data_IF_596444576790
#
_entry.id   IF_596444576790
#
_cell.length_a   1.000
_cell.length_b   1.000
_cell.length_c   1.000
_cell.angle_alpha   90.00
_cell.angle_beta   90.00
_cell.angle_gamma   90.00
#
_symmetry.space_group_name_H-M   'P 1'
#
loop_
_entity.id
_entity.type
_entity.pdbx_description
1 polymer ?
#
# COMPACT_ATOMS: atom_id res chain seq x y z
N UNK A 1 51.84 -7.60 -8.63
CA UNK A 1 53.08 -8.12 -8.48
C UNK A 1 54.60 -8.42 -8.16
N UNK A 2 54.81 -6.81 -7.67
CA UNK A 2 55.70 -6.82 -6.86
C UNK A 2 56.05 -7.05 -5.40
N UNK A 3 54.83 -7.81 -4.91
CA UNK A 3 55.17 -7.84 -3.36
C UNK A 3 55.60 -9.48 -3.14
N UNK A 4 55.58 -10.49 -4.43
CA UNK A 4 55.48 -11.68 -4.52
C UNK A 4 56.94 -11.84 -4.18
N UNK A 5 57.79 -10.98 -4.71
CA UNK A 5 59.09 -11.13 -5.38
C UNK A 5 59.64 -10.87 -3.98
N UNK A 6 59.31 -9.89 -3.54
CA UNK A 6 59.73 -9.70 -2.14
C UNK A 6 59.42 -10.80 -1.39
N UNK A 7 58.32 -11.24 -1.15
CA UNK A 7 58.49 -12.91 -0.14
C UNK A 7 59.27 -13.61 -0.83
N UNK A 8 59.16 -14.13 -2.28
CA UNK A 8 60.61 -15.02 -2.01
C UNK A 8 61.85 -14.76 -2.13
N UNK A 9 61.63 -13.78 -1.95
CA UNK A 9 63.50 -13.19 -2.04
C UNK A 9 63.85 -13.38 -0.39
N UNK A 10 63.11 -12.81 0.48
CA UNK A 10 62.97 -12.95 2.04
C UNK A 10 63.18 -14.61 2.33
N UNK A 11 62.24 -15.45 1.94
CA UNK A 11 62.46 -16.98 2.10
C UNK A 11 63.71 -17.19 1.31
N UNK A 12 64.21 -17.13 0.27
CA UNK A 12 65.14 -17.39 0.05
C UNK A 12 66.79 -17.28 1.10
N UNK A 13 67.16 -15.67 1.17
CA UNK A 13 67.76 -14.76 2.18
C UNK A 13 67.90 -15.74 3.63
N UNK A 14 66.04 -15.89 3.88
CA UNK A 14 66.48 -16.79 5.43
C UNK A 14 66.81 -18.04 5.13
N UNK A 15 66.53 -19.06 4.07
CA UNK A 15 67.22 -20.16 3.79
C UNK A 15 68.49 -20.32 3.63
N UNK A 16 69.57 -19.38 2.83
CA UNK A 16 71.14 -18.66 2.75
C UNK A 16 71.47 -18.16 3.85
N UNK A 17 70.53 -17.53 4.98
CA UNK A 17 71.45 -17.57 6.29
C UNK A 17 71.27 -19.43 7.44
N UNK A 18 70.83 -19.71 7.45
CA UNK A 18 70.52 -20.74 7.80
C UNK A 18 71.70 -21.54 7.36
N UNK A 19 71.70 -22.15 6.15
CA UNK A 19 72.52 -22.70 5.42
C UNK A 19 74.69 -22.42 5.31
N UNK A 20 74.64 -20.85 5.80
CA UNK A 20 75.47 -20.06 6.40
C UNK A 20 76.70 -20.67 7.81
N UNK A 21 74.86 -20.84 8.17
CA UNK A 21 75.84 -21.72 9.83
C UNK A 21 76.26 -22.74 9.33
N UNK A 22 76.61 -23.86 8.36
CA UNK A 22 76.88 -25.32 8.03
C UNK A 22 78.28 -24.63 6.88
N UNK A 23 78.49 -23.84 6.34
CA UNK A 23 79.84 -23.31 5.74
C UNK A 23 81.18 -23.47 6.65
N UNK A 24 81.72 -24.47 6.09
CA UNK A 24 83.39 -24.45 6.81
C UNK A 24 84.18 -22.95 6.62
N UNK A 25 84.16 -22.26 7.54
CA UNK A 25 84.33 -21.30 7.76
C UNK A 25 84.91 -20.99 9.00
N UNK A 26 85.61 -20.03 9.74
CA UNK A 26 85.72 -19.43 11.36
C UNK A 26 84.23 -18.87 11.84
N UNK A 27 83.80 -19.54 12.50
CA UNK A 27 82.73 -18.73 13.78
C UNK A 27 82.25 -16.93 13.48
N UNK A 28 83.13 -16.53 13.44
CA UNK A 28 82.96 -14.89 13.41
C UNK A 28 82.54 -14.78 12.65
N UNK A 29 82.83 -15.58 10.84
CA UNK A 29 82.32 -15.36 9.39
C UNK A 29 80.95 -16.01 9.14
N UNK A 30 80.34 -16.73 9.68
CA UNK A 30 79.19 -17.82 9.87
C UNK A 30 78.65 -16.90 10.47
N UNK A 31 78.63 -16.26 11.46
CA UNK A 31 77.64 -15.43 12.37
C UNK A 31 78.09 -13.90 11.56
N UNK A 32 78.79 -13.63 11.19
CA UNK A 32 78.43 -12.21 9.99
C UNK A 32 77.91 -12.36 9.12
N UNK A 33 77.95 -13.35 8.53
CA UNK A 33 77.43 -14.18 7.19
C UNK A 33 75.63 -14.13 7.73
N UNK A 34 75.42 -14.86 8.66
CA UNK A 34 74.03 -15.45 9.37
C UNK A 34 73.43 -13.84 9.66
N UNK A 35 74.03 -13.27 10.28
CA UNK A 35 73.34 -12.23 11.01
C UNK A 35 72.89 -10.93 9.67
N UNK A 36 73.79 -10.90 8.62
CA UNK A 36 73.75 -9.56 7.63
C UNK A 36 71.92 -10.28 6.78
N UNK A 37 72.48 -11.75 6.22
CA UNK A 37 71.42 -12.33 5.32
C UNK A 37 70.39 -12.38 6.28
N UNK A 38 70.24 -12.95 7.36
CA UNK A 38 69.11 -12.97 8.23
C UNK A 38 68.37 -11.60 8.55
N UNK A 39 69.29 -10.61 9.18
CA UNK A 39 68.83 -8.73 8.94
C UNK A 39 68.23 -8.36 7.09
N UNK A 40 68.94 -8.54 6.13
CA UNK A 40 67.93 -8.84 4.78
C UNK A 40 67.12 -9.46 4.70
N UNK A 41 66.51 -10.45 5.24
CA UNK A 41 65.63 -11.43 5.30
C UNK A 41 64.61 -10.50 5.60
N UNK A 42 64.97 -10.07 6.92
CA UNK A 42 63.83 -9.72 7.93
C UNK A 42 63.39 -8.73 7.48
N UNK A 43 64.82 -7.66 6.87
CA UNK A 43 63.80 -5.94 5.72
C UNK A 43 63.11 -6.34 4.69
N UNK A 44 63.20 -7.44 3.82
CA UNK A 44 62.36 -7.96 2.78
C UNK A 44 61.25 -8.23 3.05
N UNK A 45 61.17 -8.79 4.21
CA UNK A 45 59.79 -9.47 4.74
C UNK A 45 58.97 -8.37 5.21
N UNK A 46 59.21 -7.49 6.39
CA UNK A 46 58.97 -6.48 6.75
C UNK A 46 58.36 -5.28 5.14
N UNK A 47 58.96 -5.24 4.46
CA UNK A 47 58.88 -4.52 2.91
C UNK A 47 57.22 -5.34 2.40
N UNK A 48 57.84 -6.30 2.43
CA UNK A 48 56.62 -7.04 1.28
C UNK A 48 55.25 -7.22 2.36
N UNK A 49 55.36 -6.62 4.04
CA UNK A 49 53.97 -6.96 4.81
C UNK A 49 53.80 -5.60 4.81
N UNK A 50 54.50 -4.70 5.22
CA UNK A 50 54.25 -2.93 5.15
C UNK A 50 53.57 -2.59 3.52
N UNK A 51 53.54 -2.94 2.77
CA UNK A 51 52.86 -3.16 1.13
C UNK A 51 51.78 -3.46 1.51
N UNK A 52 51.48 -4.82 2.04
CA UNK A 52 50.10 -5.48 2.45
C UNK A 52 49.46 -4.64 2.58
N UNK A 53 49.70 -3.77 3.99
CA UNK A 53 49.15 -3.55 4.66
C UNK A 53 47.98 -2.25 4.64
N UNK A 54 46.51 -2.00 4.89
CA UNK A 54 46.02 -1.16 4.94
C UNK A 54 46.55 -0.04 5.38
N UNK A 55 46.08 1.44 4.40
CA UNK A 55 47.01 3.10 4.71
C UNK A 55 46.68 3.23 6.22
N UNK A 56 45.46 2.53 7.17
CA UNK A 56 45.21 2.65 8.06
C UNK A 56 46.31 2.38 9.36
N UNK A 57 46.85 0.84 9.14
CA UNK A 57 47.59 0.41 9.75
C UNK A 57 49.22 0.58 9.47
N UNK A 58 49.58 1.19 8.20
CA UNK A 58 50.72 1.75 8.06
C UNK A 58 51.38 3.25 9.07
N UNK A 59 50.36 3.86 9.92
CA UNK A 59 50.63 4.64 10.30
C UNK A 59 50.29 4.23 12.25
N UNK A 60 51.32 5.01 12.73
CA UNK A 60 52.05 5.65 12.84
C UNK A 60 53.76 5.26 12.23
N UNK A 61 54.21 5.94 11.56
CA UNK A 61 56.28 5.92 10.98
C UNK A 61 56.68 7.04 12.16
N UNK A 62 57.88 5.93 12.20
CA UNK A 62 58.42 5.06 11.80
C UNK A 62 58.05 3.78 12.69
N UNK A 63 57.37 3.76 13.78
CA UNK A 63 57.05 2.85 14.61
C UNK A 63 56.09 1.52 14.30
N UNK A 64 54.85 1.55 12.81
CA UNK A 64 54.66 0.67 12.37
C UNK A 64 55.84 -0.35 12.00
N UNK A 65 56.55 -0.32 10.94
CA UNK A 65 57.35 -1.17 10.10
C UNK A 65 58.48 -1.47 10.79
N UNK A 66 58.78 -0.51 12.01
CA UNK A 66 60.39 -0.66 13.04
C UNK A 66 59.59 -1.58 14.02
N UNK A 67 58.22 -2.29 14.23
CA UNK A 67 57.87 -3.10 15.36
C UNK A 67 58.09 -4.72 14.72
N UNK A 68 57.31 -4.49 13.47
CA UNK A 68 57.35 -5.87 12.30
C UNK A 68 59.20 -6.31 11.98
N UNK A 69 59.86 -4.84 11.71
CA UNK A 69 61.28 -5.66 11.35
C UNK A 69 61.67 -6.13 12.80
N UNK A 70 61.16 -5.49 14.03
CA UNK A 70 62.08 -6.03 14.95
C UNK A 70 62.23 -7.45 15.84
N UNK A 71 60.21 -7.34 15.40
CA UNK A 71 59.31 -9.04 15.67
C UNK A 71 60.65 -10.09 14.40
N UNK A 72 60.68 -9.66 13.61
CA UNK A 72 61.31 -10.68 12.65
C UNK A 72 63.05 -11.47 12.70
N UNK A 73 63.42 -9.79 13.25
CA UNK A 73 65.06 -10.35 13.66
C UNK A 73 65.17 -10.23 15.06
N UNK A 74 64.57 -10.25 15.76
CA UNK A 74 64.76 -10.99 16.84
C UNK A 74 64.92 -12.13 18.04
N UNK A 75 63.82 -12.65 16.89
CA UNK A 75 63.04 -13.86 17.22
C UNK A 75 63.37 -14.73 15.81
N UNK A 76 64.05 -15.36 15.35
CA UNK A 76 64.49 -15.83 13.98
C UNK A 76 63.25 -16.93 14.12
N UNK A 77 62.96 -17.72 12.99
CA UNK A 77 61.67 -18.45 12.73
C UNK A 77 60.30 -18.34 13.52
N UNK A 78 60.33 -17.85 14.72
CA UNK A 78 58.80 -17.93 15.16
C UNK A 78 58.48 -16.43 15.04
N UNK A 79 58.92 -15.32 14.49
CA UNK A 79 59.11 -14.08 14.73
C UNK A 79 58.72 -14.24 13.05
N UNK A 80 59.24 -14.42 12.37
CA UNK A 80 58.62 -14.57 11.10
C UNK A 80 57.59 -15.25 10.90
N UNK A 81 57.10 -15.86 11.37
CA UNK A 81 56.06 -17.30 11.35
C UNK A 81 54.67 -16.26 11.76
N UNK A 82 54.74 -15.84 13.06
CA UNK A 82 53.90 -14.97 13.90
C UNK A 82 54.05 -13.72 13.58
N UNK A 83 54.51 -13.20 12.50
CA UNK A 83 53.85 -12.22 11.24
C UNK A 83 53.41 -12.49 10.39
N UNK A 84 53.67 -13.88 9.56
CA UNK A 84 52.84 -14.66 8.99
C UNK A 84 51.13 -14.62 9.21
N UNK A 85 51.19 -15.21 10.13
CA UNK A 85 50.13 -15.89 10.85
C UNK A 85 48.81 -14.88 11.29
N UNK A 86 49.75 -13.89 11.76
CA UNK A 86 49.01 -12.56 12.34
C UNK A 86 47.90 -11.85 11.33
N UNK A 87 48.85 -11.69 10.16
CA UNK A 87 48.43 -10.90 8.55
C UNK A 87 47.52 -11.81 7.74
N UNK A 88 47.80 -12.65 7.51
CA UNK A 88 46.79 -13.49 6.74
C UNK A 88 45.28 -13.77 6.97
N UNK A 89 45.30 -14.29 8.21
CA UNK A 89 43.74 -14.04 8.68
C UNK A 89 43.28 -12.90 8.67
N UNK A 90 43.97 -11.44 9.02
CA UNK A 90 42.99 -9.96 9.48
C UNK A 90 42.99 -9.77 8.08
N UNK A 91 43.95 -10.25 6.61
CA UNK A 91 43.47 -9.78 5.39
C UNK A 91 42.44 -10.29 4.92
N UNK A 92 42.25 -11.92 5.01
CA UNK A 92 41.62 -12.48 4.45
C UNK A 92 40.32 -12.90 4.66
N UNK A 93 40.00 -12.66 6.36
CA UNK A 93 38.69 -12.72 6.77
C UNK A 93 37.74 -11.94 6.84
N UNK A 94 36.86 -11.95 6.35
CA UNK A 94 35.27 -10.54 6.64
C UNK A 94 35.02 -10.40 7.82
N UNK A 95 35.79 -8.95 8.22
CA UNK A 95 35.15 -7.99 9.06
C UNK A 95 33.79 -7.93 9.21
N UNK A 96 33.28 -8.52 10.27
CA UNK A 96 31.99 -8.13 10.70
C UNK A 96 32.30 -6.49 11.23
N UNK A 97 31.47 -5.61 10.48
CA UNK A 97 31.10 -4.30 10.21
C UNK A 97 29.86 -4.30 11.37
N UNK A 98 30.30 -3.65 12.44
CA UNK A 98 29.51 -3.48 13.57
C UNK A 98 28.58 -2.64 12.60
N UNK A 99 26.97 -2.78 12.99
CA UNK A 99 26.14 -1.89 12.08
C UNK A 99 26.11 -0.84 13.56
N UNK A 100 26.60 0.57 13.05
CA UNK A 100 27.00 1.44 13.45
C UNK A 100 25.18 1.86 13.91
N UNK A 101 24.64 1.93 15.33
CA UNK A 101 23.25 1.75 15.25
C UNK A 101 22.79 3.28 15.12
N UNK A 102 23.83 4.60 15.45
CA UNK A 102 23.77 5.65 15.56
C UNK A 102 24.69 6.14 14.36
N UNK A 103 24.24 7.30 13.72
CA UNK A 103 25.03 8.42 12.85
C UNK A 103 24.66 9.26 13.20
N UNK A 104 25.25 10.32 13.98
CA UNK A 104 25.11 12.02 13.68
C UNK A 104 24.88 12.34 12.68
N UNK A 105 24.12 13.07 12.04
CA UNK A 105 24.06 13.51 10.95
C UNK A 105 23.32 15.08 11.03
N UNK A 106 24.34 15.96 10.94
CA UNK A 106 24.13 17.63 10.66
C UNK A 106 22.17 17.79 10.56
N UNK A 107 22.17 19.24 11.36
CA UNK A 107 20.78 19.35 11.16
C UNK A 107 20.66 19.69 9.95
N UNK A 108 19.41 19.53 8.70
CA UNK A 108 19.36 20.05 7.84
C UNK A 108 18.84 21.00 7.75
N UNK A 109 19.42 21.89 6.71
CA UNK A 109 18.45 23.56 6.75
C UNK A 109 17.28 23.42 6.18
N UNK A 110 16.20 23.72 7.51
CA UNK A 110 15.35 23.68 7.03
C UNK A 110 14.55 24.45 6.24
N UNK A 111 13.73 24.40 5.46
CA UNK A 111 13.12 25.60 4.57
C UNK A 111 12.61 26.70 5.16
N UNK A 112 12.65 27.51 4.67
CA UNK A 112 11.95 29.28 4.95
C UNK A 112 10.65 28.67 5.22
N UNK A 113 10.17 28.24 4.21
CA UNK A 113 8.95 27.42 4.15
C UNK A 113 8.37 26.64 4.58
N UNK A 114 7.58 26.14 5.38
CA UNK A 114 6.46 24.59 5.73
C UNK A 114 6.63 24.29 3.79
N UNK A 115 7.27 23.14 4.05
CA UNK A 115 7.02 22.61 2.08
C UNK A 115 4.87 22.14 2.90
N UNK A 116 4.50 22.74 2.46
CA UNK A 116 2.85 21.76 2.20
C UNK A 116 3.45 20.44 1.68
N UNK A 117 3.15 19.31 2.29
CA UNK A 117 3.51 18.11 1.43
C UNK A 117 1.92 18.09 1.39
N UNK A 118 2.05 18.20 -0.20
CA UNK A 118 1.03 17.93 -1.16
C UNK A 118 0.99 16.36 -0.79
N UNK A 119 0.94 15.84 0.33
CA UNK A 119 0.33 14.06 0.21
C UNK A 119 -0.88 14.19 -0.67
N UNK A 120 -0.34 13.30 -1.98
CA UNK A 120 -1.62 12.97 -3.01
C UNK A 120 -2.26 12.14 -1.57
N UNK A 121 -3.32 12.25 -1.07
CA UNK A 121 -3.83 11.82 -0.15
C UNK A 121 -5.11 10.99 -0.48
N UNK A 122 -4.13 9.40 -0.29
CA UNK A 122 -4.97 8.56 -0.52
C UNK A 122 -6.50 8.81 0.20
N UNK A 123 -7.39 9.29 -0.37
CA UNK A 123 -8.59 9.97 0.14
C UNK A 123 -9.32 8.53 0.45
N UNK A 124 -9.19 8.14 1.79
CA UNK A 124 -10.49 7.32 2.36
C UNK A 124 -12.11 8.46 2.76
N UNK A 125 -12.84 7.85 1.94
CA UNK A 125 -14.26 8.43 1.87
C UNK A 125 -14.41 9.56 2.68
N UNK A 126 -14.32 9.44 4.17
CA UNK A 126 -14.16 10.29 5.14
C UNK A 126 -13.13 11.41 5.30
N UNK A 127 -12.31 11.18 4.60
CA UNK A 127 -11.29 12.58 4.57
C UNK A 127 -11.83 14.05 3.73
N UNK A 128 -12.56 13.33 2.36
CA UNK A 128 -13.09 14.46 1.60
C UNK A 128 -13.83 15.03 2.12
N UNK A 129 -15.06 14.62 2.52
CA UNK A 129 -15.74 15.36 3.19
C UNK A 129 -15.19 16.18 4.92
N UNK A 130 -14.06 16.17 5.02
CA UNK A 130 -13.35 16.67 5.68
C UNK A 130 -12.59 17.94 5.25
N UNK A 131 -12.10 17.52 4.29
CA UNK A 131 -11.45 18.96 3.05
C UNK A 131 -12.15 19.60 3.01
N UNK A 132 -13.80 19.15 2.04
CA UNK A 132 -14.62 20.44 1.71
C UNK A 132 -14.91 21.06 3.27
N UNK A 133 -15.11 20.77 4.70
CA UNK A 133 -16.03 21.30 5.88
C UNK A 133 -14.39 22.23 6.21
N UNK A 134 -13.47 21.94 6.16
CA UNK A 134 -12.06 22.23 6.54
C UNK A 134 -10.89 23.25 6.14
N UNK A 135 -10.30 22.59 5.15
CA UNK A 135 -9.34 23.14 4.47
C UNK A 135 -9.69 24.54 3.75
N UNK A 136 -8.87 25.41 4.31
CA UNK A 136 -8.83 27.06 4.46
C UNK A 136 -8.75 27.09 2.92
N UNK A 137 -8.10 26.69 1.73
CA UNK A 137 -7.61 26.91 0.39
C UNK A 137 -8.95 26.40 -0.35
N UNK A 138 -9.87 27.34 -1.53
CA UNK A 138 -10.35 27.05 -2.10
C UNK A 138 -9.86 25.92 -3.56
N UNK A 139 -8.86 26.32 -3.55
CA UNK A 139 -8.20 25.17 -4.92
C UNK A 139 -7.61 23.64 -4.22
N UNK A 140 -7.90 23.37 -2.91
CA UNK A 140 -7.60 22.14 -1.90
C UNK A 140 -9.31 21.20 -1.88
N UNK A 141 -10.08 22.25 -2.28
CA UNK A 141 -11.62 21.45 -2.30
C UNK A 141 -11.87 21.43 -3.40
N UNK A 142 -11.55 22.35 -4.32
CA UNK A 142 -12.05 21.93 -5.74
C UNK A 142 -11.25 20.62 -6.24
N UNK A 143 -9.80 20.77 -5.63
CA UNK A 143 -9.28 19.39 -5.87
C UNK A 143 -9.88 17.80 -5.38
N UNK A 144 -10.64 18.05 -4.00
CA UNK A 144 -10.81 17.41 -3.02
C UNK A 144 -12.49 16.67 -4.89
N UNK A 145 -13.03 17.83 -4.49
CA UNK A 145 -14.31 17.52 -5.76
C UNK A 145 -13.92 16.57 -6.86
N UNK A 146 -13.07 17.47 -7.36
CA UNK A 146 -12.54 16.17 -8.43
C UNK A 146 -12.38 14.93 -8.31
N UNK A 147 -11.96 14.76 -7.30
CA UNK A 147 -11.16 13.44 -6.71
C UNK A 147 -12.42 12.40 -6.71
N UNK A 148 -13.97 13.00 -6.58
CA UNK A 148 -15.07 12.34 -6.08
C UNK A 148 -15.79 12.06 -7.81
N UNK A 149 -14.89 12.11 -8.82
CA UNK A 149 -15.46 11.99 -9.98
C UNK A 149 -15.04 10.07 -10.34
N UNK A 150 -14.57 9.37 -9.43
CA UNK A 150 -13.82 8.30 -9.12
C UNK A 150 -14.63 7.06 -8.23
N UNK A 151 -15.40 7.90 -7.28
CA UNK A 151 -16.05 7.36 -6.73
C UNK A 151 -17.79 7.02 -6.70
N UNK A 152 -18.10 5.94 -6.45
CA UNK A 152 -19.44 5.56 -7.00
C UNK A 152 -20.67 6.46 -6.49
N UNK A 153 -21.14 6.60 -7.05
CA UNK A 153 -22.47 7.93 -7.35
C UNK A 153 -23.08 8.40 -5.63
N UNK A 154 -23.27 6.99 -4.96
CA UNK A 154 -24.10 6.96 -3.59
C UNK A 154 -23.10 7.91 -2.73
N UNK A 155 -21.54 7.72 -3.05
CA UNK A 155 -20.58 7.94 -1.91
C UNK A 155 -20.29 9.55 -2.46
N UNK A 156 -20.17 9.80 -4.05
CA UNK A 156 -20.10 10.89 -3.97
C UNK A 156 -21.32 12.06 -4.31
N UNK A 157 -22.33 12.18 -4.40
CA UNK A 157 -23.74 12.57 -4.47
C UNK A 157 -23.31 13.36 -2.95
N UNK A 158 -23.55 12.70 -1.81
CA UNK A 158 -23.65 13.74 -0.41
C UNK A 158 -22.10 14.71 -0.32
N UNK A 159 -20.89 14.03 -0.92
CA UNK A 159 -19.90 14.79 -0.61
C UNK A 159 -20.63 16.11 -1.46
N UNK A 160 -21.04 16.19 -3.17
CA UNK A 160 -21.15 17.32 -4.11
C UNK A 160 -22.14 18.16 -3.50
N UNK A 161 -23.68 17.43 -3.00
CA UNK A 161 -24.50 18.42 -2.08
C UNK A 161 -23.98 19.09 -1.19
N UNK A 162 -22.52 19.04 -0.61
CA UNK A 162 -21.89 19.54 0.93
C UNK A 162 -22.01 20.75 0.63
N UNK A 163 -20.95 20.66 -0.83
CA UNK A 163 -20.04 21.71 -1.45
C UNK A 163 -21.15 22.57 -1.79
N UNK A 164 -22.06 22.78 -2.15
CA UNK A 164 -23.40 23.48 -2.83
C UNK A 164 -23.08 24.78 -2.14
N UNK A 165 -23.33 24.63 -0.60
CA UNK A 165 -22.81 25.09 0.89
C UNK A 165 -21.69 26.31 0.82
N UNK A 166 -20.90 25.80 0.28
CA UNK A 166 -19.16 26.56 0.24
C UNK A 166 -19.36 28.13 -0.25
N UNK A 167 -18.51 28.45 0.60
CA UNK A 167 -18.52 29.90 0.50
C UNK A 167 -17.93 30.45 -0.60
N UNK A 168 -16.90 29.57 -1.61
CA UNK A 168 -16.22 29.96 -2.70
C UNK A 168 -17.08 29.42 -3.80
N UNK A 169 -17.68 30.47 -4.63
CA UNK A 169 -18.79 30.34 -5.89
C UNK A 169 -18.23 29.30 -7.14
N UNK A 170 -16.57 28.83 -7.47
CA UNK A 170 -16.16 28.43 -7.92
C UNK A 170 -16.43 26.68 -7.45
N UNK A 171 -16.18 26.57 -6.21
CA UNK A 171 -16.66 25.24 -5.63
C UNK A 171 -17.78 25.01 -5.39
N UNK A 172 -18.90 25.76 -5.32
CA UNK A 172 -20.35 25.83 -5.49
C UNK A 172 -20.50 25.39 -7.17
N UNK A 173 -20.21 26.13 -8.16
CA UNK A 173 -20.57 26.08 -9.37
C UNK A 173 -19.82 24.37 -10.17
N UNK A 174 -18.53 24.12 -9.71
CA UNK A 174 -18.51 23.10 -10.24
C UNK A 174 -19.89 21.56 -9.55
N UNK A 175 -19.40 22.08 -7.99
CA UNK A 175 -20.32 20.79 -7.26
C UNK A 175 -22.02 20.78 -8.45
N UNK A 176 -22.57 22.35 -8.26
CA UNK A 176 -23.75 22.07 -9.35
C UNK A 176 -23.62 21.64 -10.55
N UNK A 177 -22.76 21.92 -11.32
CA UNK A 177 -22.35 21.09 -12.72
C UNK A 177 -22.16 19.84 -12.66
N UNK A 178 -22.01 19.25 -11.53
CA UNK A 178 -21.18 17.30 -11.17
C UNK A 178 -22.61 17.26 -11.02
N UNK A 179 -23.06 17.55 -10.30
CA UNK A 179 -24.61 16.88 -9.70
C UNK A 179 -25.59 16.93 -10.99
N UNK A 180 -25.71 17.74 -11.60
CA UNK A 180 -26.57 18.18 -13.12
C UNK A 180 -26.39 17.23 -14.27
N UNK A 181 -24.82 17.34 -14.48
CA UNK A 181 -24.46 16.14 -15.13
C UNK A 181 -24.36 14.74 -14.59
N UNK A 182 -24.58 14.18 -13.52
CA UNK A 182 -25.41 12.67 -12.73
C UNK A 182 -26.47 12.42 -13.38
N UNK A 183 -27.48 13.58 -12.93
CA UNK A 183 -28.91 13.84 -13.23
C UNK A 183 -29.35 13.78 -14.73
N UNK A 184 -28.88 14.39 -15.55
CA UNK A 184 -28.55 14.61 -17.07
C UNK A 184 -28.53 13.28 -17.52
N UNK A 185 -27.66 12.53 -17.25
CA UNK A 185 -27.06 11.08 -18.29
C UNK A 185 -28.11 10.41 -17.33
N UNK A 186 -28.77 10.15 -16.41
CA UNK A 186 -30.01 8.96 -15.67
C UNK A 186 -30.65 9.77 -16.99
N UNK A 187 -30.82 10.74 -17.00
CA UNK A 187 -32.64 11.45 -17.22
C UNK A 187 -32.34 11.05 -18.98
N UNK A 188 -31.25 11.12 -19.66
CA UNK A 188 -30.93 10.42 -21.01
C UNK A 188 -31.12 9.23 -21.15
N UNK A 189 -30.92 7.86 -19.90
CA UNK A 189 -31.10 6.94 -20.58
C UNK A 189 -32.42 6.34 -20.32
N UNK A 190 -33.10 7.41 -19.50
CA UNK A 190 -34.93 6.62 -19.08
C UNK A 190 -35.22 7.35 -20.44
N UNK A 191 -34.98 8.76 -21.35
CA UNK A 191 -35.63 9.11 -22.46
C UNK A 191 -35.27 7.93 -23.23
N UNK A 192 -34.08 7.85 -23.24
CA UNK A 192 -33.75 6.70 -24.54
C UNK A 192 -34.64 5.77 -24.73
N UNK A 193 -34.57 5.00 -23.35
CA UNK A 193 -35.03 3.53 -22.83
C UNK A 193 -36.77 3.75 -23.38
N UNK A 194 -37.56 4.85 -22.85
CA UNK A 194 -38.86 4.95 -23.39
C UNK A 194 -38.89 5.01 -25.04
N UNK A 195 -38.40 5.85 -25.47
CA UNK A 195 -38.39 5.99 -26.80
C UNK A 195 -38.21 4.44 -27.61
N UNK A 196 -37.77 3.42 -26.93
CA UNK A 196 -37.55 2.07 -27.68
C UNK A 196 -38.87 1.39 -27.15
N UNK A 197 -39.74 1.51 -26.23
CA UNK A 197 -40.69 0.99 -25.68
C UNK A 197 -41.97 1.00 -26.95
N UNK A 198 -42.50 1.90 -27.56
CA UNK A 198 -43.72 1.96 -28.50
C UNK A 198 -42.92 0.73 -29.78
N UNK A 199 -41.97 0.18 -30.05
CA UNK A 199 -41.75 -0.59 -31.34
C UNK A 199 -41.21 -1.88 -30.30
N UNK A 200 -40.93 -1.78 -29.21
CA UNK A 200 -40.56 -2.81 -28.88
C UNK A 200 -41.49 -4.42 -28.86
N UNK A 201 -41.25 -5.85 -28.79
CA UNK A 201 -42.44 -6.78 -28.96
C UNK A 201 -42.23 -7.12 -27.43
N UNK A 202 -43.26 -7.83 -27.09
CA UNK A 202 -43.31 -8.10 -25.77
C UNK A 202 -42.42 -8.30 -24.74
N UNK A 203 -41.96 -9.28 -24.86
CA UNK A 203 -40.44 -9.87 -24.38
C UNK A 203 -39.32 -8.56 -23.90
N UNK A 204 -39.33 -8.26 -25.31
CA UNK A 204 -37.90 -6.54 -25.46
C UNK A 204 -38.50 -5.78 -24.27
N UNK A 205 -40.25 -5.45 -23.95
CA UNK A 205 -40.51 -4.50 -23.67
C UNK A 205 -40.71 -4.61 -22.13
N UNK A 206 -40.92 -5.71 -21.53
CA UNK A 206 -40.44 -6.06 -20.15
C UNK A 206 -39.08 -5.78 -19.76
N UNK A 207 -38.29 -6.20 -20.61
CA UNK A 207 -36.88 -5.59 -20.37
C UNK A 207 -36.45 -4.32 -19.87
N UNK A 208 -37.03 -3.73 -21.16
CA UNK A 208 -36.60 -2.01 -21.00
C UNK A 208 -37.65 -1.53 -19.68
N UNK A 209 -38.90 -1.96 -19.69
CA UNK A 209 -39.51 -1.79 -18.37
C UNK A 209 -38.60 -2.03 -17.15
N UNK A 210 -37.74 -3.50 -16.75
CA UNK A 210 -37.06 -3.19 -15.95
C UNK A 210 -35.75 -2.44 -15.68
N UNK A 211 -35.43 -2.35 -16.77
CA UNK A 211 -34.47 -0.91 -16.70
C UNK A 211 -34.80 0.31 -16.28
N UNK A 212 -36.09 0.81 -17.21
CA UNK A 212 -36.84 2.17 -16.81
C UNK A 212 -36.86 1.99 -15.20
N UNK A 213 -37.64 0.40 -14.79
CA UNK A 213 -37.61 0.60 -13.13
C UNK A 213 -36.29 1.00 -12.58
N UNK A 214 -34.96 0.48 -12.96
CA UNK A 214 -33.58 0.48 -12.48
C UNK A 214 -32.91 2.23 -12.63
N UNK A 215 -33.23 2.81 -13.41
CA UNK A 215 -32.70 4.18 -13.78
C UNK A 215 -33.69 4.91 -12.92
N UNK A 216 -34.82 4.99 -12.68
CA UNK A 216 -35.66 5.63 -12.22
C UNK A 216 -35.31 5.53 -10.08
N UNK A 217 -35.15 4.09 -9.68
CA UNK A 217 -34.45 3.71 -8.95
C UNK A 217 -33.12 4.40 -8.48
N UNK A 218 -32.18 4.48 -9.77
CA UNK A 218 -31.03 5.07 -9.37
C UNK A 218 -31.34 6.39 -8.87
N UNK A 219 -32.14 7.42 -9.73
CA UNK A 219 -32.61 8.75 -9.18
C UNK A 219 -32.65 8.80 -7.97
N UNK A 220 -33.89 8.50 -7.27
CA UNK A 220 -33.60 8.41 -5.74
C UNK A 220 -33.06 7.61 -5.14
N UNK A 221 -32.46 6.80 -5.08
CA UNK A 221 -31.55 6.31 -4.64
C UNK A 221 -29.47 7.18 -4.46
N UNK A 222 -29.98 7.71 -5.16
CA UNK A 222 -28.43 8.50 -5.01
C UNK A 222 -28.97 9.98 -4.72
N UNK A 223 -30.18 10.23 -4.04
CA UNK A 223 -30.76 11.09 -3.63
C UNK A 223 -30.67 12.38 -4.57
N UNK A 224 -31.17 12.58 -5.87
CA UNK A 224 -31.03 13.51 -7.01
C UNK A 224 -32.19 13.90 -7.33
N UNK A 225 -33.24 13.12 -6.37
CA UNK A 225 -34.68 13.23 -6.66
C UNK A 225 -35.08 13.87 -5.11
N UNK A 226 -36.17 14.64 -4.84
CA UNK A 226 -36.60 15.44 -3.43
C UNK A 226 -37.82 15.98 -3.36
N UNK A 227 -38.38 15.57 -2.47
CA UNK A 227 -39.61 16.00 -2.09
C UNK A 227 -40.94 15.31 -3.17
N UNK A 228 -41.62 16.15 -3.52
CA UNK A 228 -42.84 15.66 -4.73
C UNK A 228 -42.35 14.85 -6.24
N UNK A 229 -40.85 15.50 -6.54
CA UNK A 229 -39.90 14.60 -7.88
C UNK A 229 -39.43 13.55 -7.01
N UNK A 230 -39.11 13.04 -5.61
CA UNK A 230 -38.77 11.76 -5.29
C UNK A 230 -40.28 10.96 -5.50
N UNK A 231 -41.21 11.40 -4.65
CA UNK A 231 -42.67 10.40 -5.19
C UNK A 231 -42.63 10.12 -6.45
N UNK A 232 -42.60 10.86 -7.37
CA UNK A 232 -43.15 10.88 -8.89
C UNK A 232 -41.86 9.78 -9.21
N UNK A 233 -40.69 10.18 -9.13
CA UNK A 233 -39.26 9.19 -9.17
C UNK A 233 -39.88 7.18 -8.75
N UNK A 234 -40.31 7.62 -7.98
CA UNK A 234 -40.40 5.99 -6.85
C UNK A 234 -41.82 5.39 -7.92
N UNK A 235 -42.97 6.53 -7.90
CA UNK A 235 -44.21 5.38 -8.56
C UNK A 235 -43.51 5.46 -9.78
N UNK A 236 -42.72 5.86 -11.01
CA UNK A 236 -42.42 5.59 -12.16
C UNK A 236 -41.66 4.02 -12.14
N UNK A 237 -40.87 4.01 -10.89
CA UNK A 237 -40.03 2.84 -10.86
C UNK A 237 -40.58 1.87 -10.29
N UNK A 238 -42.00 2.23 -9.53
CA UNK A 238 -42.63 0.89 -9.28
C UNK A 238 -43.61 0.85 -10.26
N UNK A 239 -44.47 1.24 -11.33
CA UNK A 239 -45.19 0.79 -12.25
C UNK A 239 -44.40 0.49 -13.14
N UNK A 240 -42.88 0.39 -13.52
CA UNK A 240 -42.20 -0.05 -14.43
C UNK A 240 -41.34 -1.49 -13.81
N UNK A 241 -41.24 -1.40 -12.58
CA UNK A 241 -41.16 -2.46 -12.39
C UNK A 241 -42.28 -3.59 -12.19
N UNK A 242 -43.01 -3.45 -12.30
CA UNK A 242 -44.84 -4.04 -11.89
C UNK A 242 -44.85 -4.56 -13.16
N UNK A 243 -44.88 -3.80 -14.75
CA UNK A 243 -44.42 -4.08 -15.92
C UNK A 243 -43.48 -4.66 -16.64
N UNK A 244 -42.72 -5.11 -15.27
CA UNK A 244 -41.07 -5.98 -16.19
C UNK A 244 -41.37 -7.33 -15.17
N UNK A 245 -42.03 -7.48 -14.47
CA UNK A 245 -42.87 -8.33 -13.52
C UNK A 245 -43.53 -9.20 -14.32
N UNK A 246 -44.72 -8.92 -14.59
CA UNK A 246 -45.58 -9.25 -15.45
C UNK A 246 -45.26 -9.73 -16.83
N UNK A 247 -44.23 -8.99 -17.78
CA UNK A 247 -43.43 -10.06 -18.25
C UNK A 247 -42.68 -11.23 -18.12
N UNK A 248 -42.93 -11.47 -16.87
CA UNK A 248 -41.76 -12.87 -16.99
C UNK A 248 -40.55 -12.69 -15.81
N UNK A 249 -39.81 -11.08 -15.50
CA UNK A 249 -38.47 -10.93 -15.05
C UNK A 249 -38.51 -11.40 -13.83
N UNK A 250 -37.30 -11.97 -13.63
CA UNK A 250 -37.17 -12.58 -12.82
C UNK A 250 -36.69 -11.76 -10.59
N UNK A 251 -35.74 -12.93 -10.37
CA UNK A 251 -35.49 -12.39 -9.10
C UNK A 251 -34.99 -11.13 -8.88
N UNK A 252 -33.64 -10.43 -9.34
CA UNK A 252 -33.59 -9.11 -9.04
C UNK A 252 -34.31 -7.78 -9.69
N UNK A 253 -35.51 -8.15 -10.70
CA UNK A 253 -36.50 -7.26 -10.08
C UNK A 253 -37.76 -7.19 -9.04
N UNK A 254 -37.75 -8.18 -8.70
CA UNK A 254 -38.42 -8.37 -7.37
C UNK A 254 -37.84 -7.96 -6.16
N UNK A 255 -36.06 -7.93 -5.67
CA UNK A 255 -35.57 -7.72 -4.98
C UNK A 255 -35.81 -5.86 -5.41
N UNK A 256 -35.42 -5.52 -6.66
CA UNK A 256 -35.38 -3.89 -6.34
C UNK A 256 -37.22 -3.10 -6.24
N UNK A 257 -38.39 -4.22 -6.97
CA UNK A 257 -39.63 -3.89 -6.51
C UNK A 257 -39.86 -3.83 -5.02
N UNK A 258 -39.09 -4.92 -4.20
CA UNK A 258 -39.27 -4.60 -2.94
C UNK A 258 -38.33 -3.50 -2.17
N UNK A 259 -37.38 -3.52 -2.42
CA UNK A 259 -36.54 -1.96 -1.99
C UNK A 259 -37.23 -0.61 -2.46
N UNK A 260 -38.22 -0.65 -3.54
CA UNK A 260 -39.03 0.32 -4.03
C UNK A 260 -40.07 0.92 -3.02
N UNK A 261 -40.86 -0.30 -3.04
CA UNK A 261 -41.95 -0.32 -1.94
C UNK A 261 -41.29 -0.20 0.07
N UNK A 262 -40.46 -0.61 -0.07
CA UNK A 262 -40.01 0.32 1.35
C UNK A 262 -39.18 1.49 1.38
N UNK A 263 -38.63 1.69 0.49
CA UNK A 263 -38.59 3.09 0.51
C UNK A 263 -40.11 4.25 0.14
N UNK A 264 -40.98 3.69 0.04
CA UNK A 264 -42.16 4.46 -0.59
C UNK A 264 -43.41 3.98 0.97
N UNK A 265 -42.46 3.29 1.93
CA UNK A 265 -43.57 2.90 2.91
C UNK A 265 -44.43 1.44 3.01
N UNK A 266 -44.40 1.27 1.87
CA UNK A 266 -45.64 0.34 1.28
C UNK A 266 -45.12 -1.31 1.62
N UNK A 267 -45.29 -1.51 3.30
CA UNK A 267 -44.71 -2.29 3.98
C UNK A 267 -45.68 -3.90 3.50
N UNK A 268 -47.03 -4.27 3.24
CA UNK A 268 -47.45 -5.18 2.73
C UNK A 268 -46.76 -5.35 1.43
N UNK A 269 -46.97 -4.77 0.51
CA UNK A 269 -46.24 -4.85 -1.07
C UNK A 269 -44.39 -5.11 -0.43
N UNK A 270 -44.18 -4.51 0.10
CA UNK A 270 -42.60 -5.30 0.05
C UNK A 270 -41.92 -6.38 0.76
N UNK A 271 -43.02 -6.87 1.86
CA UNK A 271 -43.31 -8.14 2.22
C UNK A 271 -43.64 -9.08 1.73
N UNK A 272 -44.35 -9.26 0.23
CA UNK A 272 -44.85 -9.78 -0.71
C UNK A 272 -43.56 -10.13 -1.50
N UNK A 273 -43.31 -9.02 -2.08
CA UNK A 273 -42.15 -9.13 -3.48
C UNK A 273 -40.85 -9.37 -2.82
N UNK A 274 -40.75 -9.45 -1.66
CA UNK A 274 -38.98 -9.82 -1.07
C UNK A 274 -39.38 -11.58 -0.87
N UNK A 275 -40.47 -11.32 -0.08
CA UNK A 275 -40.41 -13.25 0.05
C UNK A 275 -40.49 -14.04 -1.65
N UNK A 276 -40.74 -13.42 -2.34
CA UNK A 276 -40.96 -13.91 -3.89
C UNK A 276 -39.56 -14.17 -4.14
N UNK A 277 -38.94 -13.41 -3.77
CA UNK A 277 -37.35 -12.64 -3.84
C UNK A 277 -36.74 -13.88 -3.43
N UNK A 278 -36.49 -13.95 -2.18
CA UNK A 278 -36.19 -14.70 -1.54
C UNK A 278 -36.85 -16.79 -2.09
N UNK A 279 -37.64 -16.66 -2.63
CA UNK A 279 -38.21 -18.08 -3.38
C UNK A 279 -37.09 -18.27 -4.59
N UNK A 280 -37.02 -17.35 -5.20
CA UNK A 280 -35.60 -17.32 -6.53
C UNK A 280 -34.88 -17.70 -6.33
N UNK A 281 -34.38 -17.50 -7.62
CA UNK A 281 -32.53 -18.42 -7.77
C UNK A 281 -31.84 -17.40 -7.43
N UNK A 282 -32.01 -16.25 -6.22
CA UNK A 282 -31.23 -15.14 -6.54
C UNK A 282 -30.38 -15.96 -4.73
N UNK A 283 -28.57 -15.30 -4.80
CA UNK A 283 -28.66 -15.46 -3.58
C UNK A 283 -29.25 -15.13 -2.27
N UNK A 284 -29.40 -15.91 -1.33
CA UNK A 284 -30.14 -15.12 0.06
C UNK A 284 -29.28 -14.34 0.56
N UNK A 285 -28.11 -14.26 0.87
CA UNK A 285 -27.08 -13.37 1.30
C UNK A 285 -27.77 -11.65 0.80
N UNK A 286 -27.82 -11.46 -0.93
CA UNK A 286 -28.36 -10.26 -1.40
C UNK A 286 -29.80 -9.65 -0.75
N UNK A 287 -30.99 -10.61 -0.35
CA UNK A 287 -31.97 -10.43 -0.03
C UNK A 287 -32.05 -10.36 1.93
N UNK A 288 -31.15 -11.06 2.35
CA UNK A 288 -31.44 -11.41 4.01
C UNK A 288 -31.46 -9.27 4.61
N UNK A 289 -30.48 -8.65 4.19
CA UNK A 289 -30.56 -7.67 4.68
C UNK A 289 -31.29 -6.41 4.23
N UNK A 290 -31.88 -6.43 3.12
CA UNK A 290 -33.81 -5.97 3.14
C UNK A 290 -34.68 -7.09 3.84
N UNK A 291 -34.73 -8.17 4.13
CA UNK A 291 -35.73 -8.68 5.11
C UNK A 291 -35.59 -8.24 6.54
N UNK A 292 -34.62 -7.62 6.81
CA UNK A 292 -34.22 -7.54 7.77
C UNK A 292 -34.06 -5.88 8.27
N UNK A 293 -34.50 -5.09 7.04
CA UNK A 293 -34.60 -3.52 7.03
C UNK A 293 -36.40 -3.69 6.81
N UNK A 294 -37.10 -4.63 6.20
CA UNK A 294 -38.72 -4.83 6.50
C UNK A 294 -39.24 -4.83 7.77
N UNK A 295 -38.08 -6.10 8.41
CA UNK A 295 -38.45 -6.35 9.76
C UNK A 295 -38.56 -4.87 11.03
N UNK A 296 -37.35 -4.40 10.37
CA UNK A 296 -37.22 -3.14 11.36
C UNK A 296 -38.62 -1.83 11.19
N UNK A 297 -38.92 -1.72 9.78
CA UNK A 297 -39.67 -0.67 9.31
C UNK A 297 -41.68 -1.35 10.03
N UNK A 298 -41.52 -2.39 9.88
CA UNK A 298 -42.86 -3.71 10.38
C UNK A 298 -42.84 -3.35 12.01
N UNK A 299 -41.60 -3.12 12.82
CA UNK A 299 -41.09 -3.38 14.10
C UNK A 299 -41.40 -4.23 14.55
N UNK A 300 -40.73 -5.42 13.65
CA UNK A 300 -40.73 -7.33 13.96
C UNK A 300 -39.21 -7.63 14.68
N UNK A 301 -39.15 -6.48 15.70
CA UNK A 301 -37.15 -6.52 16.12
C UNK A 301 -36.87 -8.07 16.20
N UNK A 302 -37.75 -8.43 16.43
CA UNK A 302 -37.13 -9.88 17.09
C UNK A 302 -36.70 -10.69 15.96
N UNK A 303 -37.20 -10.61 14.84
CA UNK A 303 -36.78 -11.40 13.75
C UNK A 303 -35.58 -10.74 13.19
N UNK A 304 -34.79 -9.53 13.34
CA UNK A 304 -33.74 -9.01 13.09
C UNK A 304 -32.23 -9.46 13.07
N UNK A 305 -32.26 -10.20 14.45
CA UNK A 305 -30.97 -10.89 14.42
C UNK A 305 -30.88 -12.47 13.93
N UNK A 306 -32.29 -13.20 13.92
CA UNK A 306 -32.31 -14.54 13.29
C UNK A 306 -31.63 -14.16 11.72
N UNK A 307 -32.02 -12.83 10.76
CA UNK A 307 -31.64 -12.74 9.65
C UNK A 307 -30.45 -12.19 9.64
N UNK A 308 -29.93 -11.82 10.43
CA UNK A 308 -28.63 -10.94 10.08
C UNK A 308 -27.85 -12.30 10.91
N UNK A 309 -28.14 -13.53 11.35
CA UNK A 309 -26.99 -14.33 11.61
C UNK A 309 -26.81 -15.55 10.87
N UNK A 310 -27.57 -15.38 9.79
CA UNK A 310 -27.69 -16.48 8.54
C UNK A 310 -26.85 -15.77 7.26
N UNK A 311 -26.56 -14.38 7.12
CA UNK A 311 -25.54 -13.77 6.37
C UNK A 311 -24.18 -14.46 6.65
N UNK A 312 -23.30 -14.90 5.27
CA UNK A 312 -21.99 -15.17 5.41
C UNK A 312 -21.33 -14.61 6.22
N UNK A 313 -20.39 -15.39 6.86
CA UNK A 313 -19.17 -15.13 7.97
C UNK A 313 -18.29 -13.66 7.45
N UNK A 314 -17.77 -13.89 5.92
CA UNK A 314 -17.14 -12.33 6.11
C UNK A 314 -18.10 -11.68 5.16
N UNK A 315 -19.35 -11.54 5.07
CA UNK A 315 -20.14 -10.01 5.26
C UNK A 315 -20.24 -9.67 6.20
N UNK A 316 -20.73 -10.51 8.00
CA UNK A 316 -21.20 -10.34 8.63
C UNK A 316 -19.83 -9.61 9.38
N UNK A 317 -18.23 -9.79 8.89
CA UNK A 317 -17.10 -9.18 9.62
C UNK A 317 -16.85 -7.94 9.14
N UNK A 318 -17.18 -7.30 7.72
CA UNK A 318 -17.29 -6.14 6.66
C UNK A 318 -18.36 -5.12 7.22
N UNK A 319 -17.84 -3.82 7.08
CA UNK A 319 -18.80 -2.88 7.78
C UNK A 319 -19.47 -2.65 5.92
N UNK A 320 -20.88 -2.07 6.32
CA UNK A 320 -21.61 -1.93 7.60
C UNK A 320 -21.99 -3.14 8.16
N UNK A 321 -22.23 -3.97 7.96
CA UNK A 321 -22.84 -5.22 8.44
C UNK A 321 -22.11 -5.93 9.97
N UNK A 322 -20.88 -5.31 10.08
CA UNK A 322 -20.20 -5.88 11.51
C UNK A 322 -20.33 -5.09 12.48
N UNK A 323 -21.12 -3.48 12.61
CA UNK A 323 -21.86 -2.97 13.39
C UNK A 323 -23.33 -3.49 13.79
N UNK A 324 -24.15 -3.77 12.59
CA UNK A 324 -25.33 -3.77 12.75
C UNK A 324 -25.31 -5.52 13.35
N UNK A 325 -24.62 -6.38 12.87
CA UNK A 325 -24.39 -7.81 14.03
C UNK A 325 -24.60 -7.54 14.97
N UNK A 326 -23.36 -6.91 15.60
CA UNK A 326 -23.02 -6.46 17.36
C UNK A 326 -24.04 -5.91 17.83
N UNK A 327 -24.91 -5.07 17.17
CA UNK A 327 -26.27 -4.52 17.87
C UNK A 327 -26.99 -5.52 18.09
N UNK A 328 -27.58 -6.10 16.73
CA UNK A 328 -28.54 -6.57 17.17
C UNK A 328 -28.82 -8.62 16.95
N UNK A 329 -27.74 -9.25 17.64
CA UNK A 329 -27.05 -10.44 17.76
C UNK A 329 -26.51 -10.28 19.32
#
# INVERSE_FOLDING_TARGET
MISKWLFSGALLLEAGSWASLWMVAPQWQQFLAFTLSHGLASALLCAAVWRLLPARYRAPLPWSPLFIFSLAFFVPVLGTLGVVAAIFPALYLPRKRDKQAWQAVGIPTLPFRAQVQLHSPTFADAGLQDVLRHAPDPDQRLAGLLATRRMPGRDAVPILKLALGDPSDDVRLLAYSMLDKQENDINLRIQLALAQLPSANAQAAGALHATLARWYWELAYLGLAQGSVLEHVLNQASEHAEQGLLAGKGGELLLLAGRIALERGDIPRAEVLLNQARASDMDEAQVLPFCAELAFEARRYHEIGGLLARLPEDMRQRPPFAALVRSWT
#
